data_IF_156051007226
#
_entry.id   IF_156051007226
#
_cell.length_a   1.000
_cell.length_b   1.000
_cell.length_c   1.000
_cell.angle_alpha   90.00
_cell.angle_beta   90.00
_cell.angle_gamma   90.00
#
_symmetry.space_group_name_H-M   'P 1'
#
loop_
_entity.id
_entity.type
_entity.pdbx_description
1 polymer ?
#
# COMPACT_ATOMS: atom_id res chain seq x y z
N UNK A 1 -26.69 -4.93 -5.82
CA UNK A 1 -25.86 -5.41 -6.06
C UNK A 1 -25.16 -5.90 -4.19
N UNK A 2 -24.12 -6.71 -4.26
CA UNK A 2 -23.63 -6.62 -3.10
C UNK A 2 -22.02 -6.51 -3.42
N UNK A 3 -21.40 -5.94 -2.50
CA UNK A 3 -19.83 -6.04 -2.54
C UNK A 3 -19.05 -6.39 -1.26
N UNK A 4 -18.39 -7.68 -1.36
CA UNK A 4 -17.90 -8.48 -0.51
C UNK A 4 -16.49 -8.38 -0.43
N UNK A 5 -16.25 -7.41 0.54
CA UNK A 5 -14.35 -7.15 1.34
C UNK A 5 -13.94 -8.49 1.44
N UNK A 6 -13.68 -9.39 0.92
CA UNK A 6 -13.46 -10.99 1.73
C UNK A 6 -11.88 -10.69 3.03
N UNK A 7 -12.13 -11.20 3.98
CA UNK A 7 -10.87 -11.51 5.22
C UNK A 7 -9.90 -12.70 4.29
N UNK A 8 -9.19 -11.84 3.67
CA UNK A 8 -8.05 -13.13 3.21
C UNK A 8 -6.45 -12.76 3.46
N UNK A 9 -6.63 -12.45 4.92
CA UNK A 9 -5.69 -12.61 6.06
C UNK A 9 -4.85 -10.98 4.84
N UNK A 10 -3.51 -10.62 5.58
CA UNK A 10 -2.79 -9.39 4.99
C UNK A 10 -2.67 -9.72 3.33
N UNK A 11 -3.71 -9.34 2.78
CA UNK A 11 -4.20 -9.63 1.25
C UNK A 11 -5.04 -8.85 1.03
N UNK A 12 -5.35 -7.98 -0.57
CA UNK A 12 -6.50 -7.80 -0.89
C UNK A 12 -7.62 -8.83 -1.86
N UNK A 13 -8.62 -8.80 -1.70
CA UNK A 13 -9.83 -9.24 -2.62
C UNK A 13 -10.88 -8.98 -2.05
N UNK A 14 -11.87 -8.40 -3.29
CA UNK A 14 -13.46 -7.73 -3.41
C UNK A 14 -14.18 -8.35 -4.26
N UNK A 15 -15.23 -9.13 -4.01
CA UNK A 15 -15.90 -9.48 -4.83
C UNK A 15 -17.18 -8.54 -4.96
N UNK A 16 -17.79 -7.97 -6.42
CA UNK A 16 -18.86 -7.16 -6.53
C UNK A 16 -19.83 -8.45 -7.16
N UNK A 17 -20.98 -8.71 -6.85
CA UNK A 17 -21.88 -9.78 -7.13
C UNK A 17 -23.39 -9.01 -7.40
N UNK A 18 -23.80 -9.57 -8.38
CA UNK A 18 -25.41 -8.38 -8.80
C UNK A 18 -26.16 -9.29 -9.80
N UNK A 19 -27.54 -9.13 -10.14
CA UNK A 19 -27.99 -9.62 -11.32
C UNK A 19 -28.58 -8.61 -12.38
N UNK A 20 -28.75 -8.72 -13.21
CA UNK A 20 -29.53 -7.79 -14.13
C UNK A 20 -29.95 -8.00 -15.56
N UNK A 21 -31.22 -8.06 -15.43
CA UNK A 21 -32.24 -8.50 -16.78
C UNK A 21 -32.30 -9.91 -17.21
N UNK A 22 -31.65 -10.62 -15.87
CA UNK A 22 -31.80 -11.97 -15.96
C UNK A 22 -30.67 -12.62 -15.85
N UNK A 23 -29.33 -11.87 -16.04
CA UNK A 23 -28.00 -12.21 -15.65
C UNK A 23 -27.38 -11.94 -14.74
N UNK A 24 -26.68 -13.29 -14.12
CA UNK A 24 -25.58 -12.91 -12.84
C UNK A 24 -24.36 -12.39 -13.46
N UNK A 25 -23.76 -11.42 -12.68
CA UNK A 25 -22.47 -10.58 -12.65
C UNK A 25 -21.69 -10.62 -11.85
N UNK A 26 -20.05 -10.94 -12.01
CA UNK A 26 -19.50 -11.10 -10.90
C UNK A 26 -17.95 -10.68 -11.53
N UNK A 27 -17.74 -9.58 -10.59
CA UNK A 27 -15.93 -8.85 -10.51
C UNK A 27 -15.12 -9.46 -9.26
N UNK A 28 -14.39 -9.73 -9.68
CA UNK A 28 -13.11 -9.42 -8.43
C UNK A 28 -12.28 -8.67 -8.77
N UNK A 29 -12.06 -7.82 -7.81
CA UNK A 29 -10.86 -6.75 -7.26
C UNK A 29 -9.71 -6.98 -6.48
N UNK A 30 -8.93 -7.54 -6.89
CA UNK A 30 -7.57 -8.65 -6.31
C UNK A 30 -8.16 -9.89 -5.95
N UNK A 31 -7.02 -10.66 -5.48
CA UNK A 31 -7.40 -12.12 -5.47
C UNK A 31 -6.37 -12.90 -4.62
N UNK A 32 -6.43 -12.03 -3.66
CA UNK A 32 -5.73 -12.74 -2.21
C UNK A 32 -4.06 -13.08 -2.25
N UNK A 33 -3.40 -13.28 -1.59
CA UNK A 33 -1.68 -14.10 -1.21
C UNK A 33 -2.20 -15.55 -2.04
N UNK A 34 -0.98 -15.59 -2.60
CA UNK A 34 -0.36 -16.76 -3.76
C UNK A 34 -0.14 -18.23 -2.55
N UNK A 35 -0.22 -18.26 -1.25
CA UNK A 35 -0.28 -18.91 -0.67
C UNK A 35 -1.26 -19.00 0.60
N UNK A 36 -2.17 -19.07 -0.31
CA UNK A 36 -3.55 -19.05 1.10
C UNK A 36 -4.50 -19.22 -0.39
N UNK A 37 -6.03 -19.48 0.05
CA UNK A 37 -6.67 -20.32 -0.92
C UNK A 37 -8.51 -19.40 -0.43
N UNK A 38 -7.74 -18.54 0.47
CA UNK A 38 -8.90 -17.66 1.42
C UNK A 38 -10.31 -17.24 -0.04
N UNK A 39 -10.22 -16.37 -0.68
CA UNK A 39 -10.49 -16.14 -2.38
C UNK A 39 -11.09 -17.67 -2.84
N UNK A 40 -10.71 -18.35 -3.28
CA UNK A 40 -11.25 -19.67 -3.94
C UNK A 40 -11.83 -20.17 -2.99
N UNK A 41 -11.75 -20.73 -1.93
CA UNK A 41 -12.71 -21.23 -0.75
C UNK A 41 -14.04 -20.04 -0.51
N UNK A 42 -13.80 -18.48 -0.26
CA UNK A 42 -15.03 -18.02 -0.51
C UNK A 42 -15.91 -17.74 -1.53
N UNK A 43 -15.02 -17.81 -3.30
CA UNK A 43 -15.96 -17.86 -3.93
C UNK A 43 -16.75 -19.28 -4.37
N UNK A 44 -16.16 -20.51 -4.07
CA UNK A 44 -16.76 -21.49 -4.34
C UNK A 44 -17.89 -21.74 -3.11
N UNK A 45 -17.72 -21.10 -2.00
CA UNK A 45 -18.79 -21.21 -0.83
C UNK A 45 -20.05 -20.17 -1.06
N UNK A 46 -19.73 -19.41 -1.61
CA UNK A 46 -20.80 -18.54 -2.26
C UNK A 46 -21.36 -18.85 -3.34
N UNK A 47 -21.13 -20.17 -4.51
CA UNK A 47 -21.43 -20.93 -5.39
C UNK A 47 -21.02 -20.29 -6.55
N UNK A 48 -20.05 -18.92 -6.65
CA UNK A 48 -19.46 -18.59 -7.97
C UNK A 48 -18.59 -19.56 -8.54
N UNK A 49 -19.07 -19.77 -10.32
CA UNK A 49 -18.37 -20.74 -11.13
C UNK A 49 -17.90 -19.72 -11.95
N UNK A 50 -18.06 -18.49 -11.90
CA UNK A 50 -17.57 -17.59 -13.46
C UNK A 50 -17.43 -16.28 -12.96
N UNK A 51 -16.31 -15.50 -12.96
CA UNK A 51 -15.98 -14.20 -12.79
C UNK A 51 -15.82 -13.48 -14.35
N UNK A 52 -16.66 -12.24 -14.46
CA UNK A 52 -16.98 -11.89 -16.03
C UNK A 52 -15.53 -10.75 -16.04
N UNK A 53 -15.24 -9.68 -14.80
CA UNK A 53 -14.17 -9.76 -14.87
C UNK A 53 -12.99 -9.83 -13.66
N UNK A 54 -12.02 -9.74 -13.60
CA UNK A 54 -11.01 -10.17 -12.36
C UNK A 54 -9.72 -8.99 -12.89
N UNK A 55 -9.95 -7.50 -11.78
CA UNK A 55 -8.54 -6.86 -12.29
C UNK A 55 -7.79 -6.82 -10.98
N UNK A 56 -6.61 -6.87 -11.14
CA UNK A 56 -5.93 -7.15 -10.16
C UNK A 56 -4.67 -5.76 -10.25
N UNK A 57 -4.67 -5.29 -9.29
CA UNK A 57 -4.71 -3.76 -9.12
C UNK A 57 -2.76 -3.78 -9.13
N UNK A 58 -1.99 -4.48 -8.79
CA UNK A 58 -0.66 -4.53 -9.43
C UNK A 58 0.09 -6.01 -8.84
N UNK A 59 1.27 -6.32 -9.71
CA UNK A 59 1.30 -7.51 -9.25
C UNK A 59 2.40 -8.02 -8.19
N UNK A 60 2.26 -7.39 -7.72
CA UNK A 60 2.48 -8.29 -5.81
C UNK A 60 1.39 -8.84 -5.77
N UNK A 61 2.08 -10.15 -4.88
CA UNK A 61 1.49 -11.80 -4.72
C UNK A 61 0.34 -11.75 -3.69
N UNK A 62 0.12 -10.39 -3.03
CA UNK A 62 -1.22 -10.55 -1.98
C UNK A 62 -2.36 -9.97 -3.04
N UNK A 63 -2.08 -9.34 -4.05
CA UNK A 63 -3.31 -8.73 -5.30
C UNK A 63 -3.59 -9.81 -6.31
N UNK A 64 -2.02 -10.37 -6.80
CA UNK A 64 -2.32 -11.44 -7.73
C UNK A 64 -2.36 -12.53 -7.58
N UNK A 65 -2.37 -13.27 -6.48
CA UNK A 65 -1.85 -14.08 -5.76
C UNK A 65 -2.95 -15.33 -6.04
N UNK A 66 -4.04 -15.54 -6.26
CA UNK A 66 -5.39 -16.06 -6.22
C UNK A 66 -5.78 -16.53 -7.49
N UNK A 67 -5.15 -15.48 -8.59
CA UNK A 67 -5.93 -15.94 -10.35
C UNK A 67 -5.62 -16.97 -10.52
N UNK A 68 -3.94 -17.75 -10.68
CA UNK A 68 -3.68 -18.96 -10.84
C UNK A 68 -4.84 -20.16 -10.05
N UNK A 69 -4.66 -19.61 -8.77
CA UNK A 69 -5.83 -20.82 -8.12
C UNK A 69 -7.10 -20.83 -8.83
N UNK A 70 -7.69 -20.13 -8.84
CA UNK A 70 -9.34 -19.66 -9.20
C UNK A 70 -9.55 -20.17 -10.49
N UNK A 71 -8.49 -20.09 -11.34
CA UNK A 71 -8.90 -20.78 -12.65
C UNK A 71 -8.59 -22.62 -12.26
N UNK A 72 -7.33 -22.82 -11.43
CA UNK A 72 -7.41 -24.11 -11.71
C UNK A 72 -8.39 -25.02 -10.39
N UNK A 73 -9.16 -24.21 -10.13
CA UNK A 73 -10.21 -24.68 -8.70
C UNK A 73 -11.30 -24.98 -10.28
N UNK A 74 -11.20 -24.41 -11.24
CA UNK A 74 -12.47 -24.59 -11.90
C UNK A 74 -13.61 -23.21 -11.74
N UNK A 75 -13.46 -22.40 -11.61
CA UNK A 75 -13.83 -20.98 -11.71
C UNK A 75 -13.42 -20.44 -12.36
N UNK A 76 -14.57 -20.14 -13.94
CA UNK A 76 -13.52 -19.34 -15.28
C UNK A 76 -13.86 -17.74 -15.15
N UNK A 77 -12.57 -16.97 -15.73
CA UNK A 77 -13.04 -16.15 -15.96
C UNK A 77 -12.68 -15.17 -17.52
N UNK A 78 -13.70 -14.50 -17.79
CA UNK A 78 -13.81 -14.00 -18.88
C UNK A 78 -12.88 -13.03 -19.77
N UNK A 79 -12.71 -12.38 -18.45
CA UNK A 79 -11.61 -11.10 -18.73
C UNK A 79 -10.65 -10.88 -17.56
N UNK A 80 -9.36 -10.27 -17.76
CA UNK A 80 -8.51 -9.89 -16.90
C UNK A 80 -7.98 -8.33 -16.88
N UNK A 81 -8.11 -7.05 -16.36
CA UNK A 81 -7.65 -6.35 -16.03
C UNK A 81 -5.91 -6.45 -15.92
N UNK A 82 -4.71 -5.90 -15.93
CA UNK A 82 -3.93 -5.58 -15.45
C UNK A 82 -3.05 -4.33 -15.54
N UNK A 83 -2.35 -3.96 -14.85
CA UNK A 83 -1.83 -2.49 -15.14
C UNK A 83 -0.68 -2.32 -15.92
N UNK A 84 -0.29 -4.14 -16.39
CA UNK A 84 1.22 -3.98 -17.64
C UNK A 84 2.41 -4.03 -17.04
N UNK A 85 2.16 -3.69 -15.71
CA UNK A 85 3.60 -3.83 -15.22
C UNK A 85 3.91 -5.24 -15.07
N UNK A 86 5.57 -5.40 -15.03
CA UNK A 86 5.84 -7.03 -15.22
C UNK A 86 6.98 -7.18 -14.20
N UNK A 87 7.37 -8.52 -13.88
CA UNK A 87 8.13 -9.07 -12.79
C UNK A 87 8.87 -10.08 -12.77
N UNK A 88 9.24 -10.32 -12.38
CA UNK A 88 10.19 -11.30 -12.50
C UNK A 88 10.15 -12.42 -11.22
N UNK A 89 8.72 -12.37 -10.52
CA UNK A 89 8.39 -13.49 -9.41
C UNK A 89 7.83 -14.62 -9.89
N UNK A 90 8.20 -15.37 -9.24
CA UNK A 90 7.21 -16.82 -9.44
C UNK A 90 5.84 -16.65 -9.31
N UNK A 91 5.24 -15.88 -8.33
CA UNK A 91 3.41 -15.54 -8.41
C UNK A 91 3.27 -14.93 -10.09
N UNK A 92 3.80 -14.02 -10.40
CA UNK A 92 3.56 -13.25 -11.90
C UNK A 92 3.69 -14.61 -13.02
N UNK A 93 5.16 -15.50 -12.57
CA UNK A 93 4.99 -16.04 -14.09
C UNK A 93 3.41 -16.86 -13.90
N UNK A 94 3.72 -17.40 -12.58
CA UNK A 94 2.47 -18.40 -12.63
C UNK A 94 0.90 -17.72 -13.09
N UNK A 95 0.57 -16.91 -12.96
CA UNK A 95 -0.59 -16.04 -13.26
C UNK A 95 -0.52 -15.74 -14.89
N UNK A 96 0.73 -15.40 -15.45
CA UNK A 96 0.22 -15.05 -16.93
C UNK A 96 0.00 -16.35 -17.50
N UNK A 97 0.91 -17.30 -17.13
CA UNK A 97 0.90 -18.62 -17.14
C UNK A 97 -0.26 -19.38 -17.14
N UNK A 98 -1.29 -18.61 -16.30
CA UNK A 98 -2.58 -19.48 -16.12
C UNK A 98 -3.58 -18.85 -17.00
N UNK A 99 -3.55 -17.74 -17.29
CA UNK A 99 -4.37 -16.65 -18.28
C UNK A 99 -3.84 -17.36 -19.57
N UNK A 100 -3.06 -17.60 -20.03
CA UNK A 100 -2.95 -18.02 -21.30
C UNK A 100 -3.20 -19.34 -20.96
N UNK A 101 -2.89 -20.13 -20.49
CA UNK A 101 -3.33 -21.72 -20.86
C UNK A 101 -5.25 -21.68 -20.43
N UNK A 102 -5.65 -20.99 -19.83
CA UNK A 102 -7.43 -21.01 -19.74
C UNK A 102 -7.91 -20.16 -20.91
N UNK A 103 -7.13 -19.12 -21.46
CA UNK A 103 -7.35 -18.47 -22.76
C UNK A 103 -8.33 -16.89 -22.27
N UNK A 104 -8.02 -16.93 -20.97
CA UNK A 104 -8.31 -15.60 -20.51
C UNK A 104 -7.71 -13.94 -21.21
N UNK A 105 -9.16 -13.23 -21.65
CA UNK A 105 -8.94 -12.19 -22.17
C UNK A 105 -8.10 -11.08 -21.28
N UNK A 106 -7.02 -10.44 -21.89
CA UNK A 106 -6.28 -9.57 -21.38
C UNK A 106 -6.45 -8.30 -21.78
N UNK A 107 -6.55 -7.48 -20.80
CA UNK A 107 -6.33 -5.69 -20.94
C UNK A 107 -5.47 -5.15 -20.00
N UNK A 108 -4.81 -4.19 -20.26
CA UNK A 108 -4.23 -3.15 -19.91
C UNK A 108 -5.05 -1.75 -19.88
N UNK A 109 -5.99 -1.13 -19.16
CA UNK A 109 -6.71 0.02 -19.10
C UNK A 109 -6.12 1.01 -18.49
N UNK A 110 -6.35 2.05 -18.94
CA UNK A 110 -5.68 3.56 -18.38
C UNK A 110 -6.76 4.83 -17.79
N UNK A 111 -6.01 5.70 -17.79
CA UNK A 111 -6.96 6.55 -16.69
C UNK A 111 -7.85 7.48 -17.88
N UNK A 112 -9.25 7.46 -17.50
CA UNK A 112 -10.43 8.08 -18.28
C UNK A 112 -11.07 7.29 -19.18
N UNK A 113 -10.69 5.73 -19.22
CA UNK A 113 -11.18 4.66 -20.13
C UNK A 113 -12.12 4.06 -18.86
N UNK A 114 -13.51 4.47 -19.66
CA UNK A 114 -14.86 4.20 -19.26
C UNK A 114 -15.51 2.93 -19.62
N UNK A 115 -16.06 2.19 -19.02
CA UNK A 115 -16.43 0.47 -19.10
C UNK A 115 -17.97 0.71 -18.48
N UNK A 116 -18.70 -0.45 -18.66
CA UNK A 116 -20.07 -0.99 -18.14
C UNK A 116 -20.09 -2.27 -18.33
N UNK A 117 -20.50 -3.09 -17.38
CA UNK A 117 -20.86 -4.49 -16.50
C UNK A 117 -22.26 -4.08 -16.44
N UNK A 118 -23.35 -4.37 -17.18
CA UNK A 118 -24.77 -4.43 -16.78
C UNK A 118 -24.75 -2.43 -16.77
N UNK A 119 -25.54 -2.33 -15.28
CA UNK A 119 -26.04 -1.03 -14.52
C UNK A 119 -24.85 -0.54 -13.76
N UNK A 120 -23.56 -1.47 -13.76
CA UNK A 120 -22.34 -0.91 -13.20
C UNK A 120 -21.26 -0.16 -13.71
N UNK A 121 -21.28 1.27 -13.68
CA UNK A 121 -20.03 1.80 -14.60
C UNK A 121 -18.68 1.47 -14.01
N UNK A 122 -17.63 1.76 -14.65
CA UNK A 122 -16.53 1.80 -14.34
C UNK A 122 -15.64 2.57 -14.80
N UNK A 123 -15.08 3.24 -14.31
CA UNK A 123 -14.14 4.88 -14.57
C UNK A 123 -12.63 3.90 -14.27
N UNK A 124 -11.88 3.80 -14.60
CA UNK A 124 -10.31 3.92 -14.27
C UNK A 124 -9.68 5.30 -14.00
N UNK A 125 -9.12 5.43 -13.22
CA UNK A 125 -8.59 6.69 -12.70
C UNK A 125 -6.99 6.32 -12.85
N UNK A 126 -6.46 5.36 -12.85
CA UNK A 126 -5.00 4.79 -12.38
C UNK A 126 -4.86 3.91 -12.80
N UNK A 127 -3.70 3.65 -13.71
CA UNK A 127 -2.44 4.20 -13.88
C UNK A 127 -2.86 5.37 -15.49
N UNK A 128 -2.27 6.40 -15.47
CA UNK A 128 -1.97 7.23 -16.43
C UNK A 128 -1.00 6.73 -17.87
N UNK A 129 -0.14 6.18 -17.02
CA UNK A 129 1.24 5.47 -17.83
C UNK A 129 2.00 4.71 -16.89
N UNK A 130 3.13 4.06 -16.53
CA UNK A 130 3.57 3.08 -16.17
C UNK A 130 5.12 3.54 -16.06
N UNK A 131 5.61 4.16 -14.69
CA UNK A 131 6.21 4.78 -13.93
C UNK A 131 7.54 3.95 -13.27
N UNK A 132 7.24 2.42 -13.58
CA UNK A 132 7.98 1.12 -13.40
C UNK A 132 7.90 0.96 -11.87
N UNK A 133 7.30 1.85 -10.98
CA UNK A 133 6.98 1.95 -9.89
C UNK A 133 5.32 0.95 -9.58
N UNK A 134 5.44 -0.38 -9.21
CA UNK A 134 4.75 -1.43 -8.94
C UNK A 134 3.43 -0.96 -8.17
N UNK A 135 3.74 -0.55 -6.79
CA UNK A 135 2.39 0.43 -6.10
C UNK A 135 1.99 1.73 -6.77
N UNK A 136 2.68 2.28 -7.77
CA UNK A 136 2.52 3.22 -8.17
C UNK A 136 1.10 3.15 -9.58
N UNK A 137 1.85 1.91 -10.08
CA UNK A 137 1.03 1.47 -11.18
C UNK A 137 -0.35 1.07 -11.47
N UNK A 138 -0.62 0.90 -10.10
CA UNK A 138 -1.93 -0.01 -9.68
C UNK A 138 -3.32 0.38 -10.53
N UNK A 139 -3.68 -0.11 -11.07
CA UNK A 139 -5.13 -0.06 -11.61
C UNK A 139 -5.90 0.57 -10.70
N UNK A 140 -6.17 1.66 -10.61
CA UNK A 140 -7.28 2.20 -9.84
C UNK A 140 -8.31 2.37 -10.02
N UNK A 141 -9.80 2.42 -9.44
CA UNK A 141 -10.92 1.82 -10.34
C UNK A 141 -12.32 2.39 -9.54
N UNK A 142 -13.13 3.45 -9.91
CA UNK A 142 -13.72 4.07 -9.68
C UNK A 142 -15.26 3.38 -10.06
N UNK A 143 -16.32 2.52 -9.31
CA UNK A 143 -17.65 1.57 -9.83
C UNK A 143 -18.51 2.71 -9.09
N UNK A 144 -19.77 2.48 -9.94
CA UNK A 144 -20.78 3.68 -10.26
C UNK A 144 -21.81 2.41 -10.23
N UNK A 145 -23.24 2.41 -9.03
CA UNK A 145 -24.32 2.07 -9.62
C UNK A 145 -25.01 2.65 -8.68
N UNK A 146 -25.86 3.28 -9.65
CA UNK A 146 -26.48 4.23 -9.63
C UNK A 146 -26.18 5.55 -8.81
N UNK A 147 -26.54 5.96 -7.71
CA UNK A 147 -26.08 6.83 -7.05
C UNK A 147 -24.80 6.51 -5.48
N UNK A 148 -24.60 5.13 -6.40
CA UNK A 148 -23.84 4.76 -4.63
C UNK A 148 -22.33 4.77 -5.69
N UNK A 149 -21.40 4.98 -4.89
CA UNK A 149 -20.20 4.65 -5.69
C UNK A 149 -19.20 4.40 -5.14
N UNK A 150 -18.06 3.70 -5.50
CA UNK A 150 -16.98 3.43 -5.12
C UNK A 150 -15.52 3.99 -5.48
N UNK A 151 -14.29 3.62 -4.55
CA UNK A 151 -13.34 3.98 -4.94
C UNK A 151 -11.99 2.89 -4.45
N UNK A 152 -11.99 1.86 -5.29
CA UNK A 152 -10.65 1.06 -5.48
C UNK A 152 -8.96 1.40 -5.82
N UNK A 153 -7.95 1.50 -4.91
CA UNK A 153 -6.79 1.98 -5.32
C UNK A 153 -5.68 1.05 -5.82
N UNK A 154 -5.82 -0.20 -4.84
CA UNK A 154 -5.11 -1.06 -4.43
C UNK A 154 -4.11 -0.53 -4.14
N UNK A 155 -2.87 -0.39 -4.15
CA UNK A 155 -1.80 -0.12 -3.00
C UNK A 155 -0.66 1.29 -3.96
N UNK A 156 -1.82 2.39 -4.44
CA UNK A 156 -1.27 3.17 -4.87
C UNK A 156 -0.81 3.89 -4.10
N UNK A 157 0.85 4.42 -3.68
CA UNK A 157 0.75 5.77 -3.02
C UNK A 157 0.99 7.51 -3.28
N UNK A 158 1.25 7.75 -2.22
CA UNK A 158 1.65 9.56 -2.44
C UNK A 158 1.45 10.02 -3.99
N UNK A 159 2.15 9.43 -4.69
CA UNK A 159 2.88 9.72 -6.09
C UNK A 159 1.71 9.32 -6.79
N UNK A 160 0.97 8.35 -7.01
CA UNK A 160 0.08 7.57 -7.50
C UNK A 160 -1.41 8.73 -7.44
N UNK A 161 -1.37 8.98 -5.70
CA UNK A 161 -2.64 9.57 -5.31
C UNK A 161 -2.45 11.22 -5.92
N UNK A 162 -1.28 11.87 -5.80
CA UNK A 162 -1.01 13.42 -6.53
C UNK A 162 -1.36 13.04 -7.87
N UNK A 163 -0.91 11.97 -8.71
CA UNK A 163 -1.26 12.06 -10.33
C UNK A 163 -2.81 12.19 -10.43
N UNK A 164 -3.53 11.11 -9.77
CA UNK A 164 -4.99 10.93 -10.03
C UNK A 164 -5.89 12.34 -9.76
N UNK A 165 -5.53 13.42 -8.09
CA UNK A 165 -5.95 14.52 -7.80
C UNK A 165 -5.17 15.64 -9.52
N UNK A 166 -4.61 15.11 -10.04
CA UNK A 166 -4.09 15.81 -11.33
C UNK A 166 -4.85 16.13 -12.50
N UNK A 167 -5.44 15.07 -12.68
CA UNK A 167 -6.05 14.34 -13.82
C UNK A 167 -7.28 15.43 -13.98
N UNK A 168 -8.02 15.45 -12.61
CA UNK A 168 -9.37 16.61 -12.55
C UNK A 168 -10.21 15.75 -13.46
N UNK A 169 -10.73 14.31 -12.57
CA UNK A 169 -11.57 13.40 -12.61
C UNK A 169 -12.15 13.38 -11.59
N UNK A 170 -13.81 13.13 -11.53
CA UNK A 170 -14.47 13.20 -10.41
C UNK A 170 -14.04 11.69 -9.35
N UNK A 171 -13.08 11.80 -8.64
CA UNK A 171 -12.99 10.56 -7.23
C UNK A 171 -14.02 10.70 -6.15
N UNK A 172 -14.79 11.71 -6.16
CA UNK A 172 -15.81 11.58 -4.97
C UNK A 172 -16.83 10.50 -4.85
N UNK A 173 -16.10 9.80 -3.52
CA UNK A 173 -17.20 8.25 -3.62
C UNK A 173 -17.81 8.26 -2.23
N UNK A 174 -18.46 7.18 -1.94
CA UNK A 174 -19.56 7.20 -1.08
C UNK A 174 -18.52 6.12 -0.03
N UNK A 175 -17.99 4.87 -1.08
CA UNK A 175 -17.27 4.02 -0.13
C UNK A 175 -15.80 4.22 -0.84
N UNK A 176 -14.70 4.13 0.04
CA UNK A 176 -13.37 4.06 -0.25
C UNK A 176 -12.69 2.44 0.36
N UNK A 177 -12.06 1.75 -0.54
CA UNK A 177 -11.19 0.73 -0.24
C UNK A 177 -9.74 1.67 0.13
N UNK A 178 -9.37 1.77 1.32
CA UNK A 178 -8.12 2.28 1.63
C UNK A 178 -6.95 1.45 1.02
N UNK A 179 -5.47 2.64 0.06
CA UNK A 179 -5.01 2.50 -0.52
C UNK A 179 -4.06 1.59 0.74
N UNK A 180 -3.32 0.53 0.07
CA UNK A 180 -2.08 -0.01 0.12
C UNK A 180 -2.20 -0.50 1.84
N UNK A 181 -3.58 -0.86 2.12
CA UNK A 181 -4.18 -1.56 3.39
C UNK A 181 -3.81 -0.92 3.93
N UNK A 182 -3.69 0.56 4.25
CA UNK A 182 -4.38 1.72 5.64
C UNK A 182 -2.27 1.94 5.23
N UNK A 183 -1.45 1.38 4.58
CA UNK A 183 0.03 2.12 4.59
C UNK A 183 -0.19 3.95 4.82
N UNK A 184 1.29 4.41 5.69
CA UNK A 184 1.31 5.51 5.90
C UNK A 184 1.96 6.79 4.64
N UNK A 185 1.83 5.40 3.28
CA UNK A 185 2.48 6.24 2.13
C UNK A 185 1.35 6.37 1.55
N UNK A 186 -0.10 5.97 1.53
CA UNK A 186 -1.42 6.09 1.07
C UNK A 186 -2.17 6.77 1.80
N UNK A 187 -3.45 7.04 1.10
CA UNK A 187 -4.49 7.68 1.50
C UNK A 187 -3.96 9.62 2.42
N UNK A 188 -3.25 10.28 1.62
CA UNK A 188 -2.67 11.24 2.07
C UNK A 188 -3.79 12.52 2.54
N UNK A 189 -3.83 13.54 3.39
CA UNK A 189 -4.94 14.03 3.79
C UNK A 189 -5.71 14.75 2.60
N UNK A 190 -4.96 15.21 1.54
CA UNK A 190 -5.52 16.24 0.63
C UNK A 190 -6.17 14.95 -0.46
N UNK A 191 -5.63 13.82 -0.47
CA UNK A 191 -6.41 12.67 -1.67
C UNK A 191 -7.51 12.52 -0.80
N UNK A 192 -7.70 11.83 0.79
CA UNK A 192 -9.05 12.02 1.49
C UNK A 192 -9.92 13.03 1.40
N UNK A 193 -9.86 14.29 1.54
CA UNK A 193 -10.68 15.40 1.22
C UNK A 193 -10.80 15.34 -0.47
N UNK A 194 -10.49 14.87 -1.28
CA UNK A 194 -10.74 14.61 -2.71
C UNK A 194 -11.97 13.55 -2.63
N UNK A 195 -11.54 12.41 -2.14
CA UNK A 195 -12.25 11.38 -2.17
C UNK A 195 -13.72 11.93 -1.23
N UNK A 196 -13.48 12.06 -0.10
CA UNK A 196 -14.59 12.47 0.62
C UNK A 196 -15.96 11.51 0.95
N UNK A 197 -15.36 10.59 1.56
CA UNK A 197 -16.31 9.28 1.60
C UNK A 197 -17.02 9.26 2.75
N UNK A 198 -17.77 8.75 2.73
CA UNK A 198 -19.06 8.49 4.06
C UNK A 198 -18.61 7.22 4.93
N UNK A 199 -17.66 5.99 4.06
CA UNK A 199 -17.57 4.68 4.62
C UNK A 199 -16.38 4.10 4.06
N UNK A 200 -15.17 4.09 5.14
CA UNK A 200 -13.82 3.45 4.51
C UNK A 200 -13.59 1.99 4.81
N UNK A 201 -13.17 1.37 4.16
CA UNK A 201 -12.71 0.02 4.38
C UNK A 201 -11.27 -0.32 4.28
N UNK A 202 -10.42 -1.07 4.88
CA UNK A 202 -9.48 -1.68 4.89
C UNK A 202 -9.39 -2.90 4.90
N UNK A 203 -8.39 -3.73 4.12
CA UNK A 203 -8.14 -5.22 4.62
C UNK A 203 -7.02 -5.74 4.79
N UNK A 204 -6.51 -6.45 5.96
CA UNK A 204 -5.50 -6.51 6.55
C UNK A 204 -5.36 -8.06 7.17
N UNK A 205 -4.69 -8.59 7.52
CA UNK A 205 -4.58 -9.63 8.55
C UNK A 205 -4.36 -9.33 9.84
N UNK A 206 -5.10 -10.40 11.06
CA UNK A 206 -4.94 -10.19 12.43
C UNK A 206 -3.49 -10.03 12.60
N UNK A 207 -3.08 -9.25 13.43
CA UNK A 207 -1.15 -9.60 13.93
C UNK A 207 -0.63 -9.37 12.83
N UNK A 208 -0.52 -8.86 11.20
CA UNK A 208 0.08 -8.56 10.35
C UNK A 208 1.23 -7.97 10.60
N UNK A 209 2.09 -7.89 10.53
CA UNK A 209 3.82 -7.85 10.49
C UNK A 209 4.15 -6.06 10.38
N UNK A 210 3.60 -5.79 8.94
CA UNK A 210 3.55 -4.64 8.49
C UNK A 210 3.37 -3.34 9.44
N UNK A 211 1.86 -3.93 10.11
CA UNK A 211 1.51 -2.81 11.11
C UNK A 211 0.39 -1.87 10.79
N UNK A 212 -0.18 -2.50 9.59
CA UNK A 212 -1.00 -2.14 8.82
C UNK A 212 -2.62 -2.46 9.68
N UNK A 213 -3.61 -1.50 9.63
CA UNK A 213 -3.64 0.07 8.73
C UNK A 213 -2.28 0.77 9.48
N UNK A 214 -1.49 1.66 9.64
CA UNK A 214 -1.37 2.54 10.37
C UNK A 214 -2.05 3.16 11.04
N UNK A 215 -1.51 3.68 12.66
CA UNK A 215 -2.29 4.08 13.08
C UNK A 215 -2.66 5.80 13.14
N UNK A 216 -1.71 6.46 12.20
CA UNK A 216 -1.76 7.73 11.74
C UNK A 216 -3.27 8.00 10.43
N UNK A 217 -3.16 7.08 10.18
CA UNK A 217 -4.01 6.77 8.71
C UNK A 217 -5.40 6.62 9.75
N UNK A 218 -5.58 5.54 10.21
CA UNK A 218 -6.79 5.19 11.08
C UNK A 218 -7.14 6.62 12.00
N UNK A 219 -6.35 7.47 12.94
CA UNK A 219 -6.82 8.70 13.26
C UNK A 219 -7.49 9.76 12.35
N UNK A 220 -6.23 10.00 10.78
CA UNK A 220 -7.48 10.81 10.05
C UNK A 220 -8.03 10.54 9.09
N UNK A 221 -8.70 9.03 8.95
CA UNK A 221 -10.01 8.92 8.41
C UNK A 221 -11.20 8.46 9.42
N UNK A 222 -10.86 8.97 10.67
CA UNK A 222 -11.62 8.88 11.55
C UNK A 222 -11.80 10.41 12.33
N UNK A 223 -11.11 11.11 11.78
CA UNK A 223 -11.28 12.53 11.97
C UNK A 223 -11.61 13.30 10.99
N UNK A 224 -11.89 12.93 10.07
CA UNK A 224 -12.48 13.35 9.19
C UNK A 224 -14.03 12.88 9.48
N UNK A 225 -14.71 11.83 9.94
CA UNK A 225 -15.86 11.52 10.31
C UNK A 225 -16.33 10.65 9.62
N UNK A 226 -15.54 9.71 8.90
CA UNK A 226 -15.46 8.30 8.06
C UNK A 226 -15.99 7.49 8.70
N UNK A 227 -16.74 6.60 8.34
CA UNK A 227 -16.69 5.22 9.20
C UNK A 227 -16.03 4.50 8.55
N UNK A 228 -15.07 3.67 9.53
CA UNK A 228 -14.16 3.02 9.45
C UNK A 228 -14.31 1.43 10.00
N UNK A 229 -13.95 0.51 8.40
CA UNK A 229 -14.37 -1.21 9.29
C UNK A 229 -12.74 -1.42 8.55
N UNK A 230 -12.43 -2.42 8.97
CA UNK A 230 -11.48 -3.55 8.85
C UNK A 230 -11.61 -4.50 9.00
N UNK A 231 -11.10 -5.74 8.19
CA UNK A 231 -11.56 -7.42 7.99
C UNK A 231 -10.62 -7.75 8.97
N UNK A 232 -9.71 -7.71 9.58
CA UNK A 232 -8.78 -8.08 11.12
C UNK A 232 -9.86 -7.88 12.07
N UNK A 233 -10.95 -7.00 12.19
CA UNK A 233 -11.69 -6.51 13.27
C UNK A 233 -13.21 -7.41 12.82
N UNK A 234 -13.26 -7.20 11.47
CA UNK A 234 -14.77 -7.20 11.28
C UNK A 234 -14.72 -8.91 10.87
N UNK A 235 -13.89 -9.56 9.87
CA UNK A 235 -13.69 -10.46 9.03
C UNK A 235 -14.43 -9.92 8.23
N UNK A 236 -15.17 -10.70 7.16
CA UNK A 236 -16.17 -10.17 5.85
C UNK A 236 -16.83 -9.06 6.05
N UNK A 237 -16.70 -8.35 5.23
CA UNK A 237 -17.83 -7.21 5.06
C UNK A 237 -18.41 -6.91 3.85
N UNK A 238 -19.54 -6.79 4.16
CA UNK A 238 -20.52 -7.17 3.02
C UNK A 238 -21.31 -5.68 2.56
N UNK A 239 -21.14 -4.74 1.99
CA UNK A 239 -21.87 -4.21 1.56
C UNK A 239 -22.58 -3.93 0.45
N UNK A 240 -24.14 -4.01 0.79
CA UNK A 240 -25.42 -4.37 0.07
C UNK A 240 -25.80 -2.87 -0.36
N UNK A 241 -26.57 -2.61 -1.75
CA UNK A 241 -26.80 -1.54 -2.20
C UNK A 241 -28.13 -1.89 -3.40
N UNK A 242 -28.97 -0.87 -3.58
CA UNK A 242 -30.12 -1.03 -4.02
C UNK A 242 -29.82 -0.26 -5.79
N UNK A 243 -28.69 0.86 -5.72
CA UNK A 243 -28.30 1.49 -6.51
C UNK A 243 -28.88 3.01 -6.60
N UNK A 244 -29.37 3.78 -4.81
CA UNK A 244 -29.98 4.69 -4.21
C UNK A 244 -29.37 4.50 -2.57
N UNK A 245 -29.03 3.76 -1.86
CA UNK A 245 -28.70 4.16 -0.76
C UNK A 245 -27.77 2.65 -0.45
N UNK A 246 -26.95 2.49 0.73
CA UNK A 246 -26.36 1.10 1.05
C UNK A 246 -26.63 1.00 2.56
N UNK A 247 -26.17 0.01 2.28
CA UNK A 247 -25.87 -0.56 4.08
C UNK A 247 -24.50 -1.64 4.24
N UNK A 248 -23.37 -1.38 5.54
CA UNK A 248 -22.46 -2.12 5.70
C UNK A 248 -23.22 -3.30 6.70
N UNK A 249 -22.78 -4.69 6.59
CA UNK A 249 -22.89 -5.69 7.51
C UNK A 249 -21.62 -6.56 7.82
N UNK A 250 -21.21 -6.45 9.02
CA UNK A 250 -19.86 -7.60 9.17
C UNK A 250 -20.24 -8.71 9.73
N UNK A 251 -19.22 -9.69 9.33
CA UNK A 251 -19.09 -11.39 10.23
C UNK A 251 -19.27 -11.03 11.34
N UNK A 252 -18.71 -10.38 12.16
CA UNK A 252 -18.55 -10.19 13.77
C UNK A 252 -18.12 -8.56 13.76
N UNK A 253 -19.12 -8.52 14.94
CA UNK A 253 -18.64 -7.31 16.14
C UNK A 253 -17.31 -7.04 16.38
N UNK A 254 -17.31 -5.50 15.69
CA UNK A 254 -15.84 -4.44 16.67
C UNK A 254 -15.73 -3.22 16.55
N UNK A 255 -14.43 -2.56 16.48
CA UNK A 255 -14.47 -1.51 16.53
C UNK A 255 -13.27 -1.07 16.20
N UNK A 256 -12.79 -0.26 15.17
CA UNK A 256 -11.49 0.39 14.69
C UNK A 256 -11.49 1.47 15.79
N UNK A 257 -10.76 1.90 17.10
CA UNK A 257 -10.05 2.74 17.36
C UNK A 257 -8.75 3.62 17.10
N UNK A 258 -9.66 4.96 17.24
CA UNK A 258 -8.68 5.93 17.21
C UNK A 258 -7.74 6.15 18.47
N UNK A 259 -6.75 6.97 18.16
CA UNK A 259 -5.91 6.92 19.56
C UNK A 259 -6.03 8.53 19.44
N UNK A 260 -7.04 8.87 20.32
CA UNK A 260 -8.06 9.71 21.23
C UNK A 260 -6.41 10.29 22.16
N UNK A 261 -6.10 11.39 21.06
CA UNK A 261 -4.89 12.68 21.77
C UNK A 261 -4.73 12.38 23.39
N UNK A 262 -4.25 11.70 23.58
CA UNK A 262 -4.18 11.63 25.32
C UNK A 262 -3.34 12.24 26.12
N UNK A 263 -3.68 13.68 26.21
CA UNK A 263 -3.09 14.44 26.87
C UNK A 263 -2.45 13.96 28.30
N UNK A 264 -1.35 14.35 28.91
CA UNK A 264 -0.59 14.02 30.14
C UNK A 264 -0.49 12.74 30.55
N UNK A 265 0.93 12.30 30.89
CA UNK A 265 1.27 11.45 31.32
C UNK A 265 1.05 12.21 32.69
N UNK A 266 -0.34 11.73 33.78
CA UNK A 266 0.12 12.37 35.21
C UNK A 266 0.07 10.74 35.80
N UNK A 267 1.44 10.18 36.05
CA UNK A 267 1.67 9.38 36.80
C UNK A 267 1.26 9.12 38.08
N UNK A 268 0.19 8.71 38.47
CA UNK A 268 -0.33 7.85 40.06
C UNK A 268 0.49 7.17 40.28
N UNK A 269 1.92 7.42 41.24
CA UNK A 269 2.71 6.77 42.04
C UNK A 269 1.62 6.83 43.53
N UNK A 270 1.42 6.33 44.16
CA UNK A 270 0.65 6.30 45.49
C UNK A 270 2.53 5.10 46.24
N UNK A 271 2.22 6.20 47.09
CA UNK A 271 3.33 6.23 48.19
C UNK A 271 3.30 4.83 49.09
N UNK A 272 4.78 4.14 49.72
CA UNK A 272 4.80 3.46 50.61
C UNK A 272 6.58 3.52 51.15
N UNK A 273 6.61 3.68 52.64
CA UNK A 273 7.82 4.46 53.40
C UNK A 273 8.93 3.04 53.14
N UNK A 274 10.11 3.67 53.17
CA UNK A 274 10.70 3.66 54.52
C UNK A 274 12.04 4.24 54.29
N UNK A 275 12.95 5.34 55.02
CA UNK A 275 13.85 5.66 55.28
C UNK A 275 15.35 4.88 55.25
N UNK A 276 16.76 5.26 54.76
CA UNK A 276 17.85 5.65 55.66
C UNK A 276 19.04 6.55 55.25
N UNK A 277 19.36 7.61 55.75
CA UNK A 277 20.56 8.27 55.51
C UNK A 277 21.71 8.41 54.75
N UNK A 278 21.87 9.49 54.73
CA UNK A 278 23.44 10.14 54.46
C UNK A 278 24.29 9.63 53.46
N UNK A 279 25.32 10.66 52.67
CA UNK A 279 25.70 12.63 52.81
C UNK A 279 26.58 12.91 51.62
N UNK A 280 26.47 14.05 52.34
CA UNK A 280 27.47 14.86 50.80
C UNK A 280 27.90 14.70 49.46
N UNK A 281 28.34 15.62 48.44
CA UNK A 281 28.73 17.24 48.93
C UNK A 281 28.63 17.66 47.45
N UNK A 282 28.40 19.15 47.25
CA UNK A 282 28.20 20.07 46.52
C UNK A 282 29.73 20.48 45.56
N UNK A 283 29.75 21.40 45.02
CA UNK A 283 29.06 22.07 43.79
C UNK A 283 30.30 22.41 42.77
N UNK A 284 29.47 23.70 42.05
CA UNK A 284 30.62 24.48 41.38
C UNK A 284 30.29 24.00 39.54
N UNK A 285 30.74 25.01 38.30
CA UNK A 285 30.34 26.36 38.23
C UNK A 285 30.02 26.10 36.83
N UNK A 286 28.81 26.43 36.54
CA UNK A 286 28.44 28.41 35.81
C UNK A 286 29.39 29.05 34.87
N UNK A 287 28.50 29.84 34.19
CA UNK A 287 29.58 30.65 33.11
C UNK A 287 29.20 30.67 32.11
N UNK A 288 28.85 30.22 30.74
CA UNK A 288 28.29 31.77 29.97
C UNK A 288 29.69 32.62 29.13
N UNK A 289 29.61 32.85 28.27
CA UNK A 289 29.52 34.21 27.69
C UNK A 289 29.29 34.05 26.10
N UNK A 290 28.64 34.83 25.36
CA UNK A 290 28.67 35.62 24.03
C UNK A 290 29.43 36.34 23.54
N UNK A 291 29.61 36.46 22.32
CA UNK A 291 29.57 37.91 21.60
C UNK A 291 30.35 37.93 20.33
N UNK A 292 29.34 37.88 19.57
CA UNK A 292 29.60 39.17 18.09
C UNK A 292 30.75 38.89 17.12
N UNK A 293 30.19 39.39 15.50
CA UNK A 293 30.07 39.84 14.98
C UNK A 293 31.59 40.10 13.47
N UNK A 294 31.02 40.85 12.90
CA UNK A 294 31.92 41.17 11.64
C UNK A 294 32.97 40.72 10.81
N UNK A 295 32.13 40.67 9.17
CA UNK A 295 32.26 41.76 8.16
C UNK A 295 32.96 42.24 7.68
N UNK A 296 33.52 41.81 6.53
CA UNK A 296 33.62 42.06 5.38
C UNK A 296 33.97 41.37 3.83
N UNK A 297 33.54 42.69 2.49
CA UNK A 297 33.09 42.01 1.46
C UNK A 297 34.71 42.48 0.50
N UNK A 298 34.39 41.87 -0.92
CA UNK A 298 34.63 42.04 -1.95
C UNK A 298 36.32 41.72 -2.49
N UNK A 299 36.48 41.09 -3.23
CA UNK A 299 36.82 41.82 -4.86
C UNK A 299 37.04 40.60 -5.86
N UNK A 300 36.83 41.27 -7.10
CA UNK A 300 36.49 40.47 -8.07
C UNK A 300 38.01 39.70 -9.06
N UNK A 301 37.48 38.92 -10.03
CA UNK A 301 37.82 38.96 -11.28
C UNK A 301 37.42 37.92 -12.57
N UNK A 302 37.38 38.13 -13.53
CA UNK A 302 36.43 37.32 -14.75
C UNK A 302 37.25 36.08 -15.43
N UNK A 303 36.62 35.52 -16.35
CA UNK A 303 37.00 34.71 -17.83
C UNK A 303 36.17 33.47 -17.28
N UNK A 304 35.62 32.84 -18.44
CA UNK A 304 34.98 33.46 -19.61
C UNK A 304 34.73 32.20 -20.75
N UNK A 305 33.87 31.77 -21.36
CA UNK A 305 33.26 30.09 -21.97
C UNK A 305 33.38 29.01 -21.30
N UNK A 306 32.62 28.22 -21.38
CA UNK A 306 31.81 27.73 -22.49
C UNK A 306 30.50 27.05 -21.98
N UNK A 307 29.80 27.15 -23.29
CA UNK A 307 28.31 25.98 -23.17
C UNK A 307 28.99 24.58 -22.98
N UNK A 308 27.77 24.11 -22.11
CA UNK A 308 27.41 22.48 -22.07
C UNK A 308 26.82 22.27 -21.74
N UNK A 309 25.17 21.85 -22.12
CA UNK A 309 24.07 20.57 -20.75
C UNK A 309 24.80 19.52 -20.83
N UNK A 310 24.59 18.98 -19.40
CA UNK A 310 25.09 17.92 -18.93
C UNK A 310 23.99 16.37 -19.73
N UNK A 311 24.39 16.00 -20.68
CA UNK A 311 23.99 14.79 -20.76
C UNK A 311 23.86 13.80 -19.63
N UNK A 312 22.57 12.64 -19.79
CA UNK A 312 22.45 11.80 -19.06
C UNK A 312 23.45 10.87 -18.79
N UNK A 313 23.65 10.57 -17.13
CA UNK A 313 25.16 10.02 -17.38
C UNK A 313 25.02 8.27 -16.45
N UNK A 314 24.94 7.70 -17.78
CA UNK A 314 24.69 5.96 -17.26
C UNK A 314 25.16 5.65 -16.37
N UNK A 315 24.33 4.19 -15.62
CA UNK A 315 24.61 3.91 -14.65
C UNK A 315 25.66 2.87 -14.57
N UNK A 316 26.40 3.26 -13.29
CA UNK A 316 27.74 2.26 -12.95
C UNK A 316 27.47 0.72 -13.06
N UNK A 317 27.81 0.00 -12.95
CA UNK A 317 27.88 -1.37 -12.50
C UNK A 317 29.05 -1.12 -11.00
N UNK A 318 28.88 -0.41 -10.41
CA UNK A 318 28.66 -0.51 -9.24
C UNK A 318 28.15 -1.65 -7.86
N UNK A 319 28.57 -1.87 -6.94
CA UNK A 319 27.89 -2.33 -6.07
C UNK A 319 27.41 -1.72 -5.25
N UNK A 320 26.37 -1.95 -4.95
CA UNK A 320 25.16 -1.36 -4.09
C UNK A 320 25.92 -0.61 -2.68
N UNK A 321 26.48 0.47 -2.58
CA UNK A 321 26.53 0.73 -0.83
C UNK A 321 25.44 1.21 0.06
N UNK A 322 25.20 -0.14 0.97
CA UNK A 322 24.34 -0.18 1.91
C UNK A 322 24.61 1.03 2.85
N UNK A 323 25.59 1.76 2.84
CA UNK A 323 25.89 3.31 3.97
C UNK A 323 25.31 4.35 3.32
N UNK A 324 25.54 4.40 2.27
CA UNK A 324 25.24 6.08 1.18
C UNK A 324 24.07 5.76 0.10
N UNK A 325 23.89 4.66 -0.45
CA UNK A 325 22.91 4.08 -1.86
C UNK A 325 21.40 5.08 -1.53
N UNK A 326 20.82 5.41 -2.69
CA UNK A 326 19.56 5.78 -1.79
C UNK A 326 18.67 4.65 -1.76
N UNK A 327 17.18 5.09 -1.53
CA UNK A 327 16.12 3.80 -1.25
C UNK A 327 16.08 3.12 -2.90
N UNK A 328 16.53 3.75 -3.59
CA UNK A 328 15.95 2.88 -4.79
C UNK A 328 17.18 2.47 -5.62
N UNK A 329 18.01 2.54 -4.98
CA UNK A 329 19.44 2.36 -5.41
C UNK A 329 19.34 0.83 -4.37
N UNK A 330 18.74 0.85 -3.30
CA UNK A 330 19.02 -0.21 -2.30
C UNK A 330 18.44 -1.06 -2.87
N UNK A 331 16.97 -1.30 -3.51
CA UNK A 331 15.88 -2.07 -4.27
C UNK A 331 17.01 -3.08 -5.21
N UNK A 332 17.90 -2.14 -5.33
CA UNK A 332 18.35 -3.04 -6.38
C UNK A 332 19.12 -4.60 -5.79
N UNK A 333 18.82 -4.70 -4.86
CA UNK A 333 19.53 -5.92 -3.98
C UNK A 333 18.21 -6.70 -3.92
N UNK A 334 18.38 -7.87 -4.86
CA UNK A 334 16.82 -8.64 -4.66
C UNK A 334 16.46 -8.83 -3.34
N UNK A 335 16.63 -8.98 -2.56
CA UNK A 335 16.12 -9.45 -1.12
C UNK A 335 16.00 -8.13 -0.18
N UNK A 336 15.84 -6.99 -0.66
CA UNK A 336 15.27 -5.55 -0.19
C UNK A 336 14.42 -4.85 -0.81
N UNK A 337 13.08 -5.20 -0.30
CA UNK A 337 11.83 -4.26 -0.74
C UNK A 337 12.53 -2.76 -0.42
N UNK A 338 11.20 -1.97 -0.60
CA UNK A 338 11.44 -0.47 -0.44
C UNK A 338 11.62 -0.14 0.92
N UNK A 339 10.31 -1.06 1.96
CA UNK A 339 9.96 -1.28 3.52
C UNK A 339 11.79 -1.41 4.03
N UNK A 340 12.41 -2.56 3.59
CA UNK A 340 13.72 -2.29 4.16
C UNK A 340 15.20 -1.51 3.42
N UNK A 341 14.44 -1.26 2.44
CA UNK A 341 15.60 -0.13 1.88
C UNK A 341 15.17 1.13 2.80
N UNK A 342 14.23 1.45 3.30
CA UNK A 342 13.95 2.67 4.33
C UNK A 342 14.36 2.54 5.54
N UNK A 343 14.23 1.09 6.14
CA UNK A 343 14.51 0.45 7.31
C UNK A 343 16.79 0.29 7.26
N UNK A 344 16.65 0.16 6.28
CA UNK A 344 18.69 0.53 5.80
C UNK A 344 19.07 2.04 6.17
N UNK A 345 18.04 2.94 5.24
CA UNK A 345 19.02 4.29 5.43
C UNK A 345 18.29 4.63 6.70
N UNK A 346 17.28 3.99 7.41
CA UNK A 346 16.66 4.84 9.11
C UNK A 346 18.18 4.35 9.93
N UNK A 347 19.10 2.83 9.81
CA UNK A 347 19.57 2.11 10.42
C UNK A 347 20.98 2.10 10.57
N UNK A 348 21.50 3.09 9.10
CA UNK A 348 22.89 3.50 8.90
C UNK A 348 23.98 4.16 10.30
N UNK A 349 25.00 4.00 10.36
CA UNK A 349 25.60 3.39 9.77
C UNK A 349 25.68 1.71 9.96
N UNK A 350 26.02 0.60 9.23
CA UNK A 350 26.33 -0.44 9.20
C UNK A 350 27.58 -0.48 8.88
N UNK A 351 28.58 -1.64 9.70
CA UNK A 351 29.84 -2.24 9.66
C UNK A 351 30.42 -3.43 8.35
N UNK A 352 29.20 -4.14 8.90
CA UNK A 352 29.13 -5.12 7.22
C UNK A 352 28.00 -5.48 7.17
N UNK A 353 27.51 -6.39 6.22
CA UNK A 353 26.54 -6.92 5.35
C UNK A 353 25.50 -7.54 6.66
N UNK A 354 26.45 -8.26 7.42
CA UNK A 354 26.14 -8.97 8.70
C UNK A 354 25.55 -7.99 9.35
N UNK A 355 25.41 -6.82 9.91
CA UNK A 355 24.26 -6.13 10.87
C UNK A 355 23.44 -5.33 10.28
N UNK A 356 22.95 -5.94 9.14
CA UNK A 356 21.43 -5.84 8.60
C UNK A 356 20.41 -6.60 9.40
N UNK A 357 21.00 -7.76 10.03
CA UNK A 357 20.27 -8.66 11.00
C UNK A 357 19.44 -7.49 12.37
N UNK A 358 19.84 -6.62 11.90
CA UNK A 358 19.42 -5.48 12.94
C UNK A 358 18.04 -4.98 12.51
N UNK A 359 17.55 -5.00 11.13
CA UNK A 359 16.38 -4.59 10.33
C UNK A 359 15.41 -5.82 10.45
N UNK A 360 14.47 -5.82 10.71
CA UNK A 360 13.33 -6.69 11.21
C UNK A 360 12.86 -7.36 9.81
N UNK A 361 12.72 -8.55 9.70
CA UNK A 361 12.56 -9.10 8.33
C UNK A 361 14.05 -9.20 7.59
N UNK A 362 14.95 -8.98 7.96
CA UNK A 362 16.20 -9.98 7.60
C UNK A 362 16.84 -10.56 8.34
N UNK A 363 16.74 -12.38 8.24
CA UNK A 363 17.24 -12.96 9.25
C UNK A 363 18.55 -13.59 8.40
N UNK A 364 19.47 -14.40 9.43
CA UNK A 364 20.52 -14.89 8.45
C UNK A 364 20.44 -15.66 7.27
N UNK A 365 19.15 -16.10 6.71
CA UNK A 365 19.33 -16.83 5.53
C UNK A 365 19.45 -15.81 4.67
N UNK A 366 18.48 -14.68 4.94
CA UNK A 366 18.32 -13.50 3.79
C UNK A 366 19.49 -12.87 3.55
N UNK A 367 20.34 -12.79 4.74
CA UNK A 367 21.74 -12.47 4.37
C UNK A 367 22.56 -13.24 3.90
N UNK A 368 22.54 -14.57 3.94
CA UNK A 368 22.82 -15.14 2.93
C UNK A 368 22.94 -15.14 1.50
N UNK A 369 21.50 -14.91 1.08
CA UNK A 369 21.27 -14.79 -0.08
C UNK A 369 21.53 -13.15 -0.57
N UNK A 370 21.88 -12.29 0.27
CA UNK A 370 22.52 -11.06 -0.45
C UNK A 370 23.97 -11.11 -0.35
N UNK A 371 24.70 -12.02 0.52
CA UNK A 371 25.98 -12.12 0.30
C UNK A 371 26.23 -12.85 -1.42
N UNK A 372 25.31 -14.05 -1.43
CA UNK A 372 25.84 -14.80 -2.79
C UNK A 372 25.41 -13.67 -3.89
N UNK A 373 24.42 -13.12 -3.64
CA UNK A 373 24.01 -12.38 -5.01
C UNK A 373 25.07 -11.24 -5.13
N UNK A 374 25.85 -10.62 -4.30
CA UNK A 374 27.32 -10.08 -4.76
C UNK A 374 27.04 -8.67 -5.11
N UNK A 375 25.90 -7.99 -4.74
CA UNK A 375 25.50 -6.84 -5.11
C UNK A 375 25.61 -5.48 -3.89
N UNK A 376 25.46 -5.97 -2.69
CA UNK A 376 25.80 -5.23 -1.98
C UNK A 376 26.69 -4.92 -1.05
N UNK A 377 27.58 -3.67 -0.76
CA UNK A 377 29.00 -3.93 0.40
C UNK A 377 28.54 -2.65 0.95
N UNK A 378 29.16 -2.45 1.81
CA UNK A 378 29.95 -1.70 2.78
C UNK A 378 31.31 -1.13 2.64
N UNK A 379 32.04 -0.19 2.15
CA UNK A 379 33.44 0.55 1.36
C UNK A 379 34.36 0.23 2.74
#
# INVERSE_FOLDING_TARGET
>A
MAVHFIDVGQADATLFSYSYEGDDFHILYDTGDWNQSHAVNYLTNEGIEELDLVITSHPHADHIGGVDQILEAGITMDEIWMSGDTTTSQTFERVIDAVERHEVDYVEPRTGEEFQAGPLELLVVNPDSLNGDLHDGSVSVRFDYGDVSFLFTGDAEDTAEQRMLQTGLDINVDIFQLGHHGSRTSTTPDFLEAVNPSTAIYSVGSGNSYGHPHQEVVDRVKGAGVDLYGTDIHGNIIVTTDGNGYTVETQQEGTVTAESDNGTNASNETASDSNNAATSSDPSNEEETENNSSESASNTNQTGNDTEEPASSEASEGCVDINTASVEELQRIHQIGPDRAEQITSLRPFTSIQDMTRINGIGEARIAEIKEEGVACVP
#
